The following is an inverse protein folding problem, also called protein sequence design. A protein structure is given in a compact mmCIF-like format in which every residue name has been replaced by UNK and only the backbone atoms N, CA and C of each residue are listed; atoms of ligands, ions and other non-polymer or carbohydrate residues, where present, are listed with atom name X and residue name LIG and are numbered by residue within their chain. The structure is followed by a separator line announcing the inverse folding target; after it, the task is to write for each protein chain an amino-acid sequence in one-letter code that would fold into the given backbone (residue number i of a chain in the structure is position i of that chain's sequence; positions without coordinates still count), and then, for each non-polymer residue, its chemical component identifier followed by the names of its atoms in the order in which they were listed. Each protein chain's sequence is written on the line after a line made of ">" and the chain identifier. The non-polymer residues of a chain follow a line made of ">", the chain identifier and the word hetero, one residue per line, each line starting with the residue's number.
data_IF_835810595518
#
_entry.id   IF_835810595518
#
_cell.length_a   1.000
_cell.length_b   1.000
_cell.length_c   1.000
_cell.angle_alpha   90.00
_cell.angle_beta   90.00
_cell.angle_gamma   90.00
#
_symmetry.space_group_name_H-M   'P 1'
#
loop_
_entity.id
_entity.type
_entity.pdbx_description
1 polymer ?
#
# COMPACT_ATOMS: atom_id res chain seq x y z
N UNK A 1 29.16 3.40 -19.29
CA UNK A 1 29.23 4.51 -20.16
C UNK A 1 30.30 5.60 -21.12
N UNK A 2 30.39 5.14 -22.08
CA UNK A 2 31.71 6.24 -22.79
C UNK A 2 31.82 7.70 -23.29
N UNK A 3 30.43 8.07 -22.18
CA UNK A 3 30.63 9.80 -22.75
C UNK A 3 31.74 10.52 -21.75
N UNK A 4 31.68 11.81 -21.76
CA UNK A 4 32.46 12.54 -21.24
C UNK A 4 31.04 13.59 -20.24
N UNK A 5 31.34 14.05 -18.55
CA UNK A 5 29.97 15.49 -18.05
C UNK A 5 30.67 16.50 -18.82
N UNK A 6 31.79 17.14 -19.76
CA UNK A 6 31.80 18.31 -20.27
C UNK A 6 31.13 17.72 -21.73
N UNK A 7 30.58 17.37 -22.27
CA UNK A 7 30.08 16.82 -23.25
C UNK A 7 28.63 17.74 -23.17
N UNK A 8 28.13 17.98 -24.64
CA UNK A 8 26.43 18.53 -24.69
C UNK A 8 25.30 17.57 -23.80
N UNK A 9 25.59 16.44 -24.05
CA UNK A 9 24.51 15.61 -23.66
C UNK A 9 23.74 14.79 -24.70
N UNK A 10 24.03 15.41 -26.17
CA UNK A 10 23.77 15.24 -27.18
C UNK A 10 23.81 13.56 -27.55
N UNK A 11 23.24 12.90 -29.16
CA UNK A 11 23.10 11.57 -29.31
C UNK A 11 24.70 11.35 -29.39
N UNK A 12 25.21 12.44 -30.40
CA UNK A 12 26.40 12.40 -30.33
C UNK A 12 27.79 12.70 -29.58
N UNK A 13 27.48 13.52 -28.76
CA UNK A 13 28.47 14.03 -27.69
C UNK A 13 27.75 14.03 -26.50
N UNK A 14 27.26 12.19 -25.74
CA UNK A 14 27.01 12.05 -24.27
C UNK A 14 27.63 12.26 -23.14
N UNK A 15 26.88 12.44 -22.41
CA UNK A 15 27.38 12.24 -21.17
C UNK A 15 28.00 10.94 -20.50
N UNK A 16 28.63 11.26 -19.24
CA UNK A 16 28.74 9.71 -18.73
C UNK A 16 28.22 9.29 -17.54
N UNK A 17 27.70 10.44 -16.78
CA UNK A 17 27.03 10.55 -15.82
C UNK A 17 25.51 11.18 -15.33
N UNK A 18 25.12 10.33 -14.87
CA UNK A 18 23.31 10.64 -14.73
C UNK A 18 23.38 12.00 -13.72
N UNK A 19 24.40 12.07 -13.03
CA UNK A 19 24.43 13.72 -12.19
C UNK A 19 24.65 15.11 -12.96
N UNK A 20 25.32 14.64 -14.32
CA UNK A 20 25.50 15.76 -15.11
C UNK A 20 24.62 15.73 -15.83
N UNK A 21 23.84 14.87 -16.53
CA UNK A 21 22.59 15.00 -17.25
C UNK A 21 21.64 15.66 -15.90
N UNK A 22 21.68 15.19 -14.86
CA UNK A 22 20.26 15.73 -13.73
C UNK A 22 20.74 17.39 -13.54
N UNK A 23 22.12 18.16 -13.70
CA UNK A 23 22.02 19.27 -13.24
C UNK A 23 22.15 20.14 -14.71
N UNK A 24 21.66 19.64 -15.84
CA UNK A 24 21.34 20.65 -16.51
C UNK A 24 20.12 20.99 -16.54
N UNK A 25 19.42 19.91 -15.94
CA UNK A 25 17.77 20.69 -15.67
C UNK A 25 17.97 21.95 -14.49
N UNK A 26 17.21 22.87 -14.78
CA UNK A 26 16.93 24.18 -13.95
C UNK A 26 16.68 23.73 -12.66
N UNK A 27 16.57 23.99 -11.79
CA UNK A 27 16.43 24.63 -10.45
C UNK A 27 14.28 25.05 -10.57
N UNK A 28 13.61 24.74 -10.40
CA UNK A 28 11.90 24.99 -10.26
C UNK A 28 11.58 24.73 -11.30
N UNK A 29 12.18 24.88 -12.73
CA UNK A 29 11.40 24.71 -13.84
C UNK A 29 11.60 23.89 -14.70
N UNK A 30 10.80 23.99 -15.23
CA UNK A 30 9.27 23.62 -16.41
C UNK A 30 9.60 23.31 -17.95
N UNK A 31 10.59 22.89 -18.29
CA UNK A 31 10.74 22.23 -19.27
C UNK A 31 10.54 21.19 -19.30
N UNK A 32 10.22 20.18 -20.67
CA UNK A 32 10.11 18.84 -20.55
C UNK A 32 11.74 17.88 -20.58
N UNK A 33 12.02 17.38 -20.05
CA UNK A 33 13.80 16.63 -19.84
C UNK A 33 13.41 14.61 -20.30
N UNK A 34 14.55 14.62 -21.54
CA UNK A 34 14.41 13.10 -21.87
C UNK A 34 15.63 13.11 -21.28
N UNK A 35 16.25 12.36 -20.07
CA UNK A 35 16.96 11.83 -19.84
C UNK A 35 17.33 9.82 -20.67
N UNK A 36 17.77 10.10 -21.71
CA UNK A 36 18.29 8.48 -22.85
C UNK A 36 19.01 8.05 -22.21
N UNK A 37 18.93 6.77 -21.46
CA UNK A 37 20.35 6.09 -20.97
C UNK A 37 20.43 4.76 -21.92
N UNK A 38 21.44 4.75 -22.39
CA UNK A 38 22.57 3.73 -23.19
C UNK A 38 22.71 2.67 -22.19
N UNK A 39 22.28 1.32 -22.10
CA UNK A 39 23.07 -0.37 -21.99
C UNK A 39 24.26 0.29 -21.16
N UNK A 40 24.75 -0.36 -19.35
CA UNK A 40 25.51 0.58 -18.46
C UNK A 40 25.17 0.75 -16.76
N UNK A 41 26.14 0.91 -16.57
CA UNK A 41 26.08 1.43 -15.12
C UNK A 41 25.99 2.69 -14.83
N UNK A 42 25.05 3.11 -13.86
CA UNK A 42 25.48 4.76 -14.26
C UNK A 42 25.15 5.13 -11.94
N UNK A 43 25.50 4.58 -11.25
CA UNK A 43 25.43 4.06 -10.54
C UNK A 43 26.53 5.31 -10.19
N UNK A 44 28.06 5.28 -10.20
CA UNK A 44 29.10 6.37 -9.87
C UNK A 44 28.38 7.42 -10.57
N UNK A 45 28.62 8.46 -9.55
CA UNK A 45 28.43 10.02 -10.44
C UNK A 45 26.40 10.00 -9.96
N UNK A 46 25.95 9.67 -9.48
CA UNK A 46 24.90 9.94 -8.92
C UNK A 46 24.20 11.01 -8.23
N UNK A 47 23.88 11.43 -8.03
CA UNK A 47 23.22 12.79 -7.12
C UNK A 47 23.15 12.09 -5.81
N UNK A 48 23.28 12.60 -4.79
CA UNK A 48 23.23 12.47 -3.32
C UNK A 48 21.29 12.53 -3.12
N UNK A 49 21.37 13.31 -3.61
CA UNK A 49 19.71 14.22 -3.53
C UNK A 49 19.27 14.62 -4.72
N UNK A 50 18.12 14.07 -5.13
CA UNK A 50 17.39 14.20 -6.52
C UNK A 50 16.67 15.67 -6.55
N UNK A 51 16.73 16.87 -6.19
CA UNK A 51 15.64 18.01 -5.59
C UNK A 51 15.37 18.77 -6.45
N UNK A 52 14.12 19.43 -5.99
CA UNK A 52 13.40 20.66 -6.49
C UNK A 52 13.81 20.98 -7.82
N UNK A 53 12.96 20.14 -8.69
CA UNK A 53 12.69 19.93 -10.23
C UNK A 53 11.48 19.75 -10.64
N UNK A 54 10.82 20.83 -11.51
CA UNK A 54 9.71 20.68 -12.18
C UNK A 54 9.62 20.91 -12.98
N UNK A 55 8.38 19.86 -13.54
CA UNK A 55 8.18 19.81 -15.40
C UNK A 55 7.94 18.00 -15.41
N UNK A 56 7.82 17.46 -16.58
CA UNK A 56 7.84 16.64 -17.45
C UNK A 56 9.25 16.17 -17.71
N UNK A 57 9.83 15.09 -16.46
CA UNK A 57 11.18 14.55 -16.48
C UNK A 57 10.69 13.24 -16.48
N UNK A 58 11.56 12.68 -17.74
CA UNK A 58 11.52 11.20 -18.13
C UNK A 58 12.93 10.68 -18.04
N UNK A 59 13.38 9.76 -17.37
CA UNK A 59 14.38 8.95 -17.55
C UNK A 59 14.31 7.60 -17.84
N UNK A 60 14.65 7.46 -19.21
CA UNK A 60 14.45 5.77 -19.54
C UNK A 60 15.62 5.30 -20.04
N UNK A 61 15.74 4.22 -19.76
CA UNK A 61 16.63 3.10 -20.89
C UNK A 61 16.19 2.82 -21.76
N UNK A 62 17.18 2.95 -22.73
CA UNK A 62 16.59 3.07 -24.87
C UNK A 62 17.17 1.85 -25.51
N UNK A 63 17.92 1.10 -24.53
CA UNK A 63 18.48 -0.48 -25.03
C UNK A 63 17.72 -1.65 -24.66
N UNK A 64 16.33 -1.54 -24.07
CA UNK A 64 15.58 -2.40 -23.27
C UNK A 64 15.54 -2.65 -22.15
N UNK A 65 14.82 -3.21 -21.43
CA UNK A 65 14.13 -2.51 -20.02
C UNK A 65 16.02 -3.52 -18.76
N UNK A 66 15.79 -2.66 -18.18
CA UNK A 66 17.08 -3.50 -17.12
C UNK A 66 18.25 -2.96 -17.49
N UNK A 67 18.64 -2.78 -18.91
CA UNK A 67 20.01 -2.26 -19.42
C UNK A 67 20.45 -1.16 -18.77
N UNK A 68 19.77 -0.09 -18.78
CA UNK A 68 20.63 1.04 -17.61
C UNK A 68 19.84 1.01 -16.17
N UNK A 69 21.47 0.58 -15.47
CA UNK A 69 21.63 0.40 -14.03
C UNK A 69 21.90 1.90 -13.71
N UNK A 70 20.76 1.95 -12.48
CA UNK A 70 21.33 3.46 -11.65
C UNK A 70 21.22 3.09 -10.12
N UNK A 71 22.07 3.49 -9.46
CA UNK A 71 22.01 3.69 -7.62
C UNK A 71 20.45 3.99 -7.20
N UNK A 72 19.81 3.73 -5.99
CA UNK A 72 19.06 4.14 -5.35
C UNK A 72 18.70 5.76 -5.92
N UNK A 73 17.41 6.11 -5.59
CA UNK A 73 17.64 7.41 -5.52
C UNK A 73 16.52 8.05 -4.35
N UNK A 74 17.12 9.36 -3.78
CA UNK A 74 16.38 10.15 -2.84
C UNK A 74 16.13 11.13 -3.27
N UNK A 75 14.50 11.22 -3.93
CA UNK A 75 14.11 12.26 -4.39
C UNK A 75 13.25 13.59 -3.35
N UNK A 76 13.79 14.52 -3.28
CA UNK A 76 13.00 15.63 -2.88
C UNK A 76 12.43 16.48 -3.50
N UNK A 77 10.83 16.93 -3.42
CA UNK A 77 10.34 18.27 -3.87
C UNK A 77 10.30 18.07 -5.42
N UNK A 78 10.45 17.05 -6.82
CA UNK A 78 10.33 17.06 -7.77
C UNK A 78 8.97 16.59 -7.81
N UNK A 79 9.03 17.56 -9.13
CA UNK A 79 7.55 17.38 -9.93
C UNK A 79 7.44 17.07 -11.28
N UNK A 80 6.20 15.54 -11.50
CA UNK A 80 6.34 15.47 -12.50
C UNK A 80 8.04 14.08 -13.10
N UNK A 81 8.58 13.44 -12.52
CA UNK A 81 9.03 12.81 -12.39
C UNK A 81 8.63 10.73 -13.39
N UNK A 82 9.43 10.72 -14.73
CA UNK A 82 8.81 9.22 -14.68
C UNK A 82 10.23 8.70 -14.55
N UNK A 83 10.56 7.27 -14.21
CA UNK A 83 11.44 6.43 -14.56
C UNK A 83 10.92 5.39 -15.56
N UNK A 84 11.54 4.50 -16.37
CA UNK A 84 11.22 3.86 -17.78
C UNK A 84 12.27 3.15 -17.45
N UNK A 85 11.57 1.56 -17.65
CA UNK A 85 12.31 0.47 -18.21
C UNK A 85 14.06 0.55 -17.50
N UNK A 86 13.79 1.02 -16.87
CA UNK A 86 15.32 1.01 -15.73
C UNK A 86 15.16 0.28 -14.52
N UNK A 87 16.83 -0.32 -13.90
CA UNK A 87 17.25 -1.52 -12.70
C UNK A 87 17.42 -0.12 -11.99
N UNK A 88 17.29 -0.32 -10.83
CA UNK A 88 17.55 0.43 -9.36
C UNK A 88 17.96 -0.67 -8.50
N UNK A 89 19.21 -0.60 -8.08
CA UNK A 89 19.31 -1.66 -6.65
C UNK A 89 20.55 -0.71 -6.16
N UNK A 90 20.02 -1.19 -4.65
CA UNK A 90 20.96 -0.68 -3.58
C UNK A 90 20.95 -1.01 -2.16
N UNK A 91 21.27 -0.53 -1.12
CA UNK A 91 21.10 -0.42 -0.01
C UNK A 91 20.33 0.49 0.76
N UNK A 92 19.58 0.35 1.68
CA UNK A 92 18.74 1.29 2.53
C UNK A 92 17.39 1.35 1.28
N UNK A 93 16.83 2.46 1.36
CA UNK A 93 15.75 2.49 0.67
C UNK A 93 16.29 3.12 -1.07
N UNK A 94 15.86 2.19 -1.52
CA UNK A 94 15.98 2.43 -2.92
C UNK A 94 15.26 3.10 -4.13
N UNK A 95 13.84 3.24 -3.31
CA UNK A 95 13.50 4.77 -4.28
C UNK A 95 12.57 5.43 -3.32
N UNK A 96 13.73 6.23 -2.55
CA UNK A 96 12.90 7.73 -1.49
C UNK A 96 12.33 8.35 -2.37
N UNK A 97 11.10 8.98 -2.35
CA UNK A 97 10.70 9.84 -2.69
C UNK A 97 9.67 10.90 -1.36
N UNK A 98 9.87 12.13 -1.11
CA UNK A 98 9.50 12.94 0.16
C UNK A 98 9.06 14.20 -0.58
N UNK A 99 7.39 14.96 -0.31
CA UNK A 99 6.76 16.26 -1.02
C UNK A 99 7.05 16.01 -2.69
N UNK A 100 7.04 14.91 -3.16
CA UNK A 100 6.86 15.08 -4.82
C UNK A 100 5.61 15.21 -5.43
N UNK A 101 5.29 15.34 -6.48
CA UNK A 101 3.96 15.16 -6.85
C UNK A 101 4.01 14.85 -8.69
N UNK A 102 3.47 14.06 -8.52
CA UNK A 102 3.15 13.31 -10.36
C UNK A 102 4.47 12.51 -10.29
N UNK A 103 5.11 11.22 -9.60
CA UNK A 103 5.79 10.08 -9.85
C UNK A 103 4.96 9.23 -10.43
N UNK A 104 5.64 8.50 -11.57
CA UNK A 104 5.55 7.60 -12.53
C UNK A 104 6.60 6.41 -12.49
N UNK A 105 6.67 5.16 -11.55
CA UNK A 105 7.54 4.21 -11.74
C UNK A 105 7.01 3.15 -12.99
N UNK A 106 7.38 3.35 -14.20
CA UNK A 106 6.82 1.98 -15.25
C UNK A 106 8.23 1.50 -15.78
N UNK A 107 7.70 -0.07 -16.05
CA UNK A 107 8.31 -1.27 -16.22
C UNK A 107 9.54 -0.93 -15.71
N UNK A 108 9.88 -0.72 -14.29
CA UNK A 108 10.86 -0.43 -13.28
C UNK A 108 11.79 -1.75 -12.72
N UNK A 109 12.78 -2.56 -12.59
CA UNK A 109 12.71 -3.12 -11.05
C UNK A 109 14.20 -2.63 -10.23
N UNK A 110 13.19 -2.76 -9.20
CA UNK A 110 13.90 -2.11 -7.74
C UNK A 110 14.07 -3.13 -7.19
N UNK A 111 15.20 -3.52 -6.59
CA UNK A 111 16.08 -4.37 -5.57
C UNK A 111 16.21 -4.00 -4.70
N UNK A 112 15.98 -4.25 -3.55
CA UNK A 112 16.22 -3.86 -2.19
C UNK A 112 17.32 -4.83 -1.73
N UNK A 113 18.33 -4.82 -0.78
CA UNK A 113 19.49 -5.74 -0.27
C UNK A 113 19.16 -5.88 1.21
N UNK A 114 17.62 -5.81 1.82
CA UNK A 114 17.18 -6.30 3.26
C UNK A 114 17.62 -5.36 4.03
N UNK A 115 17.60 -4.14 3.74
CA UNK A 115 17.93 -3.04 4.90
C UNK A 115 17.37 -2.47 5.07
N UNK A 116 16.20 -1.62 4.20
CA UNK A 116 14.65 -1.13 4.30
C UNK A 116 13.77 -1.26 3.51
N UNK A 117 13.26 -0.09 3.53
CA UNK A 117 11.80 -0.10 2.16
C UNK A 117 12.64 -0.44 0.67
N UNK A 118 11.89 -1.30 -0.22
CA UNK A 118 12.61 -0.78 -1.49
C UNK A 118 11.61 0.42 -2.21
N UNK A 119 10.84 0.88 -2.01
CA UNK A 119 10.08 2.04 -2.15
C UNK A 119 9.68 2.85 -1.06
N UNK A 120 9.85 3.91 -0.54
CA UNK A 120 9.26 4.78 0.72
C UNK A 120 8.79 6.12 -0.17
N UNK A 121 7.80 6.59 -0.36
CA UNK A 121 6.81 7.77 -0.42
C UNK A 121 5.99 8.20 0.90
N UNK A 122 6.71 9.51 0.72
CA UNK A 122 6.03 10.06 1.87
C UNK A 122 5.56 11.49 1.45
N UNK A 123 4.34 12.49 2.40
CA UNK A 123 4.02 13.61 2.11
C UNK A 123 3.79 13.94 0.75
N UNK A 124 3.43 12.77 -0.28
CA UNK A 124 3.55 13.32 -1.92
C UNK A 124 2.22 12.88 -2.40
N UNK A 125 2.05 13.38 -3.93
CA UNK A 125 1.05 13.32 -4.46
C UNK A 125 1.20 12.59 -5.84
N UNK A 126 -0.06 12.07 -6.29
CA UNK A 126 -0.50 11.22 -7.51
C UNK A 126 1.06 10.62 -8.22
N UNK A 127 0.80 9.77 -7.06
CA UNK A 127 2.06 8.65 -7.34
C UNK A 127 1.76 7.29 -8.00
N UNK A 128 2.39 6.56 -9.26
CA UNK A 128 1.75 5.59 -9.98
C UNK A 128 3.52 4.54 -9.90
N UNK A 129 2.47 3.03 -9.66
CA UNK A 129 4.10 2.44 -9.72
C UNK A 129 3.07 1.18 -10.76
N UNK A 130 3.76 1.29 -11.66
CA UNK A 130 3.39 0.35 -12.81
C UNK A 130 3.84 -0.95 -13.84
N UNK A 131 3.66 -1.85 -13.99
CA UNK A 131 4.17 -3.19 -14.47
C UNK A 131 5.46 -3.47 -13.94
N UNK A 132 5.89 -3.07 -12.67
CA UNK A 132 7.29 -3.19 -12.05
C UNK A 132 7.18 -4.37 -11.44
N UNK A 133 8.79 -4.92 -11.05
CA UNK A 133 8.97 -5.91 -10.39
C UNK A 133 9.55 -5.23 -9.23
N UNK A 134 9.44 -5.49 -8.01
CA UNK A 134 9.90 -5.31 -6.94
C UNK A 134 9.98 -5.48 -5.24
N UNK A 135 11.68 -5.99 -5.38
CA UNK A 135 11.64 -6.97 -4.32
C UNK A 135 12.63 -6.88 -3.36
N UNK A 136 13.28 -7.39 -2.42
CA UNK A 136 14.06 -7.86 -1.78
C UNK A 136 14.19 -6.81 -0.55
N UNK A 137 13.02 -5.99 -0.14
CA UNK A 137 13.01 -5.13 1.40
C UNK A 137 13.39 -5.82 2.74
N UNK A 138 13.98 -5.27 3.36
CA UNK A 138 14.16 -5.76 4.98
C UNK A 138 12.85 -4.86 5.60
N UNK A 139 12.09 -4.58 5.56
CA UNK A 139 11.00 -3.68 5.48
C UNK A 139 9.87 -4.04 4.66
N UNK A 140 9.40 -3.40 3.80
CA UNK A 140 8.10 -2.97 2.85
C UNK A 140 8.72 -2.98 1.71
N UNK A 141 8.31 -3.27 0.28
CA UNK A 141 8.45 -3.48 -0.69
C UNK A 141 7.64 -1.78 -1.14
N UNK A 142 6.59 -1.46 -0.64
CA UNK A 142 6.37 -0.45 -0.83
C UNK A 142 5.48 0.50 0.49
N UNK A 143 6.41 1.24 0.57
CA UNK A 143 5.74 2.41 2.06
C UNK A 143 5.20 3.59 1.51
N UNK A 144 4.27 3.75 1.59
CA UNK A 144 3.12 5.36 1.32
C UNK A 144 2.86 5.56 2.80
N UNK A 145 3.53 6.97 3.18
CA UNK A 145 2.98 8.14 4.08
C UNK A 145 2.12 9.17 4.14
N UNK A 146 0.86 9.54 4.08
CA UNK A 146 0.72 10.76 3.70
C UNK A 146 0.34 10.92 2.54
N UNK A 147 0.17 10.14 1.69
CA UNK A 147 0.36 10.28 -0.22
C UNK A 147 -1.09 9.98 -0.56
N UNK A 148 -1.60 11.33 -1.32
CA UNK A 148 -2.76 10.95 -2.06
C UNK A 148 -2.53 10.44 -3.41
N UNK A 149 -3.71 10.36 -3.69
CA UNK A 149 -3.95 9.70 -5.22
C UNK A 149 -2.46 8.61 -5.54
N UNK A 150 -2.46 7.86 -5.17
CA UNK A 150 -2.04 6.45 -4.99
C UNK A 150 -2.01 5.60 -6.46
N UNK A 151 -1.35 5.15 -7.15
CA UNK A 151 -1.76 3.55 -8.24
C UNK A 151 -0.59 2.29 -8.38
N UNK A 152 -1.10 1.38 -7.73
CA UNK A 152 -0.09 0.67 -7.77
C UNK A 152 -0.92 -0.73 -9.05
N UNK A 153 -0.30 -1.07 -10.06
CA UNK A 153 -1.27 -1.45 -11.53
C UNK A 153 0.23 -2.34 -11.60
N UNK A 154 -0.78 -3.59 -11.56
CA UNK A 154 0.14 -4.79 -12.70
C UNK A 154 1.64 -5.06 -12.11
N UNK A 155 1.71 -4.64 -10.87
CA UNK A 155 3.57 -5.11 -10.03
C UNK A 155 3.26 -6.14 -9.76
N UNK A 156 4.51 -6.96 -9.57
CA UNK A 156 5.31 -7.96 -8.56
C UNK A 156 6.02 -7.02 -7.83
N UNK A 157 5.62 -7.35 -6.71
CA UNK A 157 5.54 -6.86 -5.02
C UNK A 157 6.42 -8.74 -4.70
N UNK A 158 7.63 -8.85 -3.82
CA UNK A 158 7.59 -10.22 -3.43
C UNK A 158 8.83 -10.04 -2.27
N UNK A 159 9.29 -10.93 -1.52
CA UNK A 159 10.43 -10.73 -1.34
C UNK A 159 10.77 -9.82 -0.23
N UNK A 160 9.73 -9.48 0.66
CA UNK A 160 9.47 -8.89 1.61
C UNK A 160 9.96 -9.39 3.06
N UNK A 161 10.18 -9.00 4.13
CA UNK A 161 10.32 -9.25 5.70
C UNK A 161 8.79 -8.91 6.22
N UNK A 162 8.03 -7.46 5.69
CA UNK A 162 6.93 -7.28 6.33
C UNK A 162 5.95 -7.20 5.15
N UNK A 163 5.07 -6.57 5.38
CA UNK A 163 4.03 -6.07 3.86
C UNK A 163 4.95 -6.29 2.70
N UNK A 164 4.40 -7.15 1.95
CA UNK A 164 4.45 -6.34 0.29
C UNK A 164 4.60 -4.87 0.09
N UNK A 165 3.75 -4.70 0.46
CA UNK A 165 2.92 -2.74 0.22
C UNK A 165 1.78 -2.41 1.09
N UNK A 166 1.91 -1.53 1.99
CA UNK A 166 0.78 -0.94 2.41
C UNK A 166 0.76 0.78 2.46
N UNK A 167 -0.23 1.40 2.61
CA UNK A 167 -0.18 2.80 2.48
C UNK A 167 -1.09 3.16 3.77
N UNK A 168 -0.36 4.48 4.81
CA UNK A 168 -0.80 4.61 5.90
C UNK A 168 -0.56 5.94 6.61
N UNK A 169 -0.83 6.66 7.05
CA UNK A 169 -0.45 8.07 7.91
C UNK A 169 -1.19 9.31 7.11
N UNK A 170 -2.94 8.86 7.04
CA UNK A 170 -3.95 9.71 6.24
C UNK A 170 -3.32 9.39 4.63
N UNK A 171 -3.01 8.53 3.62
CA UNK A 171 -2.75 8.05 2.86
C UNK A 171 -4.59 8.00 1.97
N UNK A 172 -4.68 8.69 0.73
CA UNK A 172 -6.12 8.56 0.35
C UNK A 172 -5.99 8.20 -0.89
N UNK A 173 -7.24 7.76 -1.25
CA UNK A 173 -7.56 7.94 -2.87
C UNK A 173 -6.27 6.78 -3.87
N UNK A 174 -6.26 5.35 -3.04
CA UNK A 174 -5.56 4.56 -3.37
C UNK A 174 -6.16 3.74 -4.27
N UNK A 175 -5.83 3.10 -5.32
CA UNK A 175 -5.93 1.88 -6.35
C UNK A 175 -4.76 1.23 -6.28
N UNK A 176 -4.99 -0.46 -5.68
CA UNK A 176 -4.23 -1.62 -6.14
C UNK A 176 -4.50 -1.96 -6.85
N UNK A 177 -4.62 -2.63 -8.31
CA UNK A 177 -4.95 -3.56 -9.26
C UNK A 177 -4.12 -4.11 -9.99
N UNK A 178 -4.66 -5.67 -10.06
CA UNK A 178 -4.08 -6.37 -11.03
C UNK A 178 -2.43 -6.62 -10.90
N UNK A 179 -2.17 -6.67 -9.44
CA UNK A 179 -1.10 -6.87 -8.66
C UNK A 179 -0.27 -8.55 -8.26
N UNK A 180 0.30 -9.17 -8.45
CA UNK A 180 0.97 -10.16 -7.73
C UNK A 180 1.40 -9.34 -6.38
N UNK A 181 1.32 -10.42 -5.27
CA UNK A 181 1.84 -10.18 -3.77
C UNK A 181 2.44 -11.56 -3.77
N UNK A 182 4.13 -11.78 -3.28
CA UNK A 182 4.38 -12.71 -2.60
C UNK A 182 5.36 -13.24 -2.48
N UNK A 183 5.61 -14.29 -1.47
CA UNK A 183 6.50 -14.21 -0.51
C UNK A 183 6.94 -12.90 0.58
N UNK A 184 5.91 -12.31 1.10
CA UNK A 184 6.09 -11.42 2.23
C UNK A 184 5.56 -12.02 3.30
N UNK A 185 6.80 -11.77 4.62
CA UNK A 185 6.48 -12.08 5.87
C UNK A 185 4.64 -11.92 6.50
N UNK A 186 4.94 -10.66 6.69
CA UNK A 186 3.15 -9.96 7.23
C UNK A 186 2.18 -10.25 6.10
N UNK A 187 2.34 -9.98 5.02
CA UNK A 187 1.34 -10.19 4.22
C UNK A 187 1.58 -9.70 2.67
N UNK A 188 0.31 -9.68 1.52
CA UNK A 188 -0.10 -9.31 0.75
C UNK A 188 0.17 -7.25 0.70
N UNK A 189 -1.27 -6.81 0.99
CA UNK A 189 -1.31 -5.65 1.04
C UNK A 189 -2.27 -5.18 2.22
N UNK A 190 -1.92 -3.83 3.23
CA UNK A 190 -2.88 -3.42 4.12
C UNK A 190 -3.64 -2.06 3.84
N UNK A 191 -4.15 -1.36 4.09
CA UNK A 191 -4.85 -0.22 3.89
C UNK A 191 -5.09 0.08 5.57
N UNK A 192 -4.23 1.05 5.87
CA UNK A 192 -3.62 1.69 7.25
C UNK A 192 -2.66 1.19 8.02
N UNK A 193 -1.98 1.33 8.99
CA UNK A 193 -1.46 0.89 10.16
C UNK A 193 -0.92 1.21 11.36
N UNK A 194 0.29 1.83 11.51
CA UNK A 194 0.59 2.83 12.58
C UNK A 194 1.30 3.94 12.06
N UNK A 195 1.11 5.07 12.57
CA UNK A 195 1.85 6.22 12.36
C UNK A 195 2.21 7.54 13.08
N UNK A 196 3.01 7.75 13.12
CA UNK A 196 3.62 8.96 13.88
C UNK A 196 2.72 10.48 13.10
N UNK A 197 2.36 10.98 14.22
CA UNK A 197 1.04 11.72 13.89
C UNK A 197 1.84 13.42 13.28
N UNK A 198 3.26 13.69 13.20
CA UNK A 198 3.67 14.62 12.96
C UNK A 198 4.18 14.19 11.18
N UNK A 199 3.72 12.95 10.26
CA UNK A 199 4.87 12.72 9.50
C UNK A 199 2.89 12.48 8.65
N UNK A 200 1.81 12.86 9.31
CA UNK A 200 0.73 13.16 8.80
C UNK A 200 0.79 14.71 7.26
N UNK A 201 -0.22 14.62 6.50
CA UNK A 201 -0.42 15.97 5.97
C UNK A 201 -2.00 16.28 5.96
N UNK A 202 -2.55 17.84 6.86
CA UNK A 202 -3.09 18.06 6.68
C UNK A 202 -4.28 18.14 5.27
N UNK A 203 -5.53 17.95 4.93
CA UNK A 203 -6.77 17.74 6.00
C UNK A 203 -6.44 16.40 6.40
N UNK A 204 -6.02 15.44 6.05
CA UNK A 204 -6.03 13.82 6.04
C UNK A 204 -5.50 13.35 7.44
N UNK A 205 -5.97 13.61 8.72
CA UNK A 205 -5.57 13.33 9.37
C UNK A 205 -6.64 12.91 10.69
N UNK A 206 -7.70 12.01 10.36
CA UNK A 206 -8.19 10.94 10.62
C UNK A 206 -8.01 9.89 10.92
N UNK A 207 -8.14 9.05 9.81
CA UNK A 207 -7.93 8.09 9.34
C UNK A 207 -6.58 7.59 8.81
N UNK A 208 -5.75 6.30 9.29
CA UNK A 208 -4.53 5.89 8.59
C UNK A 208 -4.63 5.48 7.36
N UNK A 209 -5.67 5.35 6.79
CA UNK A 209 -5.79 5.22 4.87
C UNK A 209 -7.18 5.40 4.77
N UNK A 210 -8.03 6.00 3.23
CA UNK A 210 -9.17 6.40 3.41
C UNK A 210 -9.36 6.29 1.73
N UNK A 211 -10.89 5.78 1.17
CA UNK A 211 -11.20 5.76 -0.37
C UNK A 211 -9.86 4.69 -0.97
N UNK A 212 -9.82 3.70 -0.23
CA UNK A 212 -9.33 2.75 -0.79
C UNK A 212 -9.81 1.52 -1.51
N UNK A 213 -9.39 0.80 -2.72
CA UNK A 213 -9.33 -0.08 -3.76
C UNK A 213 -8.75 -0.94 -3.92
N UNK A 214 -8.91 -1.85 -3.48
CA UNK A 214 -8.47 -3.76 -3.84
C UNK A 214 -8.66 -4.53 -4.23
N UNK A 215 -8.14 -4.28 -5.78
CA UNK A 215 -9.08 -5.00 -6.64
C UNK A 215 -8.03 -6.06 -7.71
N UNK A 216 -9.05 -7.12 -8.16
CA UNK A 216 -8.11 -7.99 -8.80
C UNK A 216 -6.83 -8.29 -8.59
N UNK A 217 -5.85 -8.42 -7.79
CA UNK A 217 -4.76 -9.05 -7.25
C UNK A 217 -4.47 -10.97 -7.36
N UNK A 218 -3.49 -10.63 -7.69
CA UNK A 218 -3.20 -12.23 -6.73
C UNK A 218 -2.05 -11.95 -5.83
N UNK A 219 -2.42 -12.95 -4.60
CA UNK A 219 -1.43 -13.08 -3.89
C UNK A 219 -1.19 -14.92 -3.41
N UNK A 220 -0.29 -14.89 -3.05
CA UNK A 220 0.27 -15.99 -2.78
C UNK A 220 1.85 -16.26 -1.80
N UNK A 221 1.68 -17.78 -1.13
CA UNK A 221 2.88 -17.65 -0.51
C UNK A 221 3.49 -16.53 1.05
N UNK A 222 2.22 -16.29 1.25
CA UNK A 222 2.59 -15.33 2.42
C UNK A 222 2.91 -15.67 3.64
N UNK A 223 3.04 -15.68 4.64
CA UNK A 223 3.35 -15.87 6.08
C UNK A 223 2.18 -15.10 6.84
N UNK A 224 1.80 -14.07 6.46
CA UNK A 224 0.28 -13.37 7.30
C UNK A 224 -0.50 -12.99 5.99
N UNK A 225 -1.52 -12.22 6.40
CA UNK A 225 -2.82 -11.99 5.84
C UNK A 225 -2.64 -11.59 4.15
N UNK A 226 -3.63 -12.13 3.19
CA UNK A 226 -3.22 -11.77 1.94
C UNK A 226 -3.49 -10.39 1.72
N UNK A 227 -4.55 -9.49 3.01
CA UNK A 227 -4.82 -8.03 2.84
C UNK A 227 -5.32 -7.75 3.97
N UNK A 228 -5.00 -6.57 4.62
CA UNK A 228 -5.54 -5.82 6.24
C UNK A 228 -5.73 -4.71 6.16
N UNK A 229 -6.60 -4.32 6.93
CA UNK A 229 -7.27 -2.97 7.27
C UNK A 229 -7.24 -2.58 8.52
N UNK A 230 -5.89 -1.35 9.16
CA UNK A 230 -5.85 -1.24 10.27
C UNK A 230 -5.83 0.30 10.44
N UNK A 231 -7.15 1.18 10.78
CA UNK A 231 -7.49 2.15 10.71
C UNK A 231 -7.88 3.08 9.54
N UNK A 232 -8.55 2.41 8.83
CA UNK A 232 -9.13 2.12 6.93
C UNK A 232 -10.40 2.75 7.21
N UNK A 233 -11.01 4.35 6.31
CA UNK A 233 -11.93 4.01 5.97
C UNK A 233 -12.38 4.09 4.38
N UNK A 234 -13.71 4.15 4.23
CA UNK A 234 -13.96 3.42 2.60
C UNK A 234 -13.22 2.72 2.12
N UNK A 235 -12.50 1.39 2.50
CA UNK A 235 -12.06 0.18 1.84
C UNK A 235 -12.78 -0.75 1.20
N UNK A 236 -12.43 -1.17 0.02
CA UNK A 236 -13.42 -2.15 -0.75
C UNK A 236 -11.83 -3.07 -1.44
N UNK A 237 -12.59 -4.18 -0.97
CA UNK A 237 -10.97 -5.73 -1.05
C UNK A 237 -12.14 -6.55 -2.05
N UNK A 238 -11.80 -6.55 -3.50
CA UNK A 238 -12.56 -7.22 -4.35
C UNK A 238 -12.28 -8.23 -5.40
N UNK A 239 -12.70 -9.02 -6.05
CA UNK A 239 -12.06 -9.76 -6.69
C UNK A 239 -10.73 -10.19 -7.24
N UNK A 240 -10.06 -10.61 -5.82
CA UNK A 240 -8.77 -11.03 -6.04
C UNK A 240 -9.07 -12.45 -5.81
N UNK A 241 -7.77 -12.81 -5.55
CA UNK A 241 -7.61 -14.48 -5.65
C UNK A 241 -6.29 -14.57 -4.63
N UNK A 242 -6.03 -15.67 -3.76
CA UNK A 242 -5.33 -16.05 -3.02
C UNK A 242 -5.14 -17.23 -2.33
N UNK A 243 -4.20 -17.79 -2.35
CA UNK A 243 -3.76 -19.16 -1.79
C UNK A 243 -2.41 -19.28 -0.86
N UNK A 244 -2.01 -20.00 -0.24
CA UNK A 244 -0.94 -20.30 0.60
C UNK A 244 -0.76 -19.11 1.22
N UNK A 245 -1.36 -18.73 2.15
CA UNK A 245 -1.38 -17.43 2.80
C UNK A 245 -2.13 -17.78 4.27
N UNK A 246 -1.24 -16.77 5.12
CA UNK A 246 -1.44 -16.81 6.48
C UNK A 246 -1.13 -18.17 7.44
N UNK A 247 0.30 -18.84 6.92
CA UNK A 247 1.20 -19.64 7.24
C UNK A 247 1.89 -19.85 8.82
N UNK A 248 2.17 -18.21 9.42
CA UNK A 248 2.25 -18.14 10.68
C UNK A 248 1.09 -17.07 10.75
N UNK A 249 -0.02 -16.55 10.65
CA UNK A 249 -1.15 -15.93 11.13
C UNK A 249 -2.59 -16.39 10.62
N UNK A 250 -3.04 -15.36 10.09
CA UNK A 250 -4.58 -15.37 9.49
C UNK A 250 -4.89 -15.23 8.16
N UNK A 251 -5.98 -15.72 7.37
CA UNK A 251 -6.19 -14.91 5.89
C UNK A 251 -6.73 -13.64 5.42
N UNK A 252 -7.23 -13.24 6.33
CA UNK A 252 -8.15 -11.53 6.79
C UNK A 252 -7.89 -10.93 7.90
N UNK A 253 -6.92 -9.33 7.73
CA UNK A 253 -7.02 -8.44 8.78
C UNK A 253 -7.85 -7.18 8.89
N UNK A 254 -8.64 -7.15 9.80
CA UNK A 254 -9.68 -5.99 10.30
C UNK A 254 -9.13 -5.58 11.73
N UNK A 255 -7.94 -4.40 12.05
CA UNK A 255 -7.47 -4.14 13.07
C UNK A 255 -7.73 -2.45 13.81
N UNK A 256 -6.95 -2.28 14.78
CA UNK A 256 -7.00 -0.80 14.38
C UNK A 256 -5.74 -0.06 14.07
N UNK A 257 -5.73 1.01 13.29
CA UNK A 257 -4.48 1.25 13.53
C UNK A 257 -4.18 2.13 14.56
N UNK A 258 -2.84 2.04 14.48
CA UNK A 258 -2.30 2.67 15.69
C UNK A 258 -1.87 4.25 15.83
N UNK A 259 -1.35 5.61 16.36
CA UNK A 259 -1.09 6.72 16.09
C UNK A 259 -0.30 6.69 17.54
N UNK A 260 0.55 7.54 17.15
CA UNK A 260 1.69 8.26 18.19
C UNK A 260 2.08 9.88 17.63
N UNK A 261 2.68 10.79 18.64
CA UNK A 261 3.10 11.52 18.09
C UNK A 261 5.06 11.45 18.45
N UNK A 262 5.55 10.88 17.78
CA UNK A 262 7.40 10.53 17.73
C UNK A 262 8.08 11.72 18.46
N UNK A 263 8.10 12.89 18.03
CA UNK A 263 8.54 14.56 18.39
C UNK A 263 8.90 14.61 20.05
N UNK A 264 9.99 14.71 20.07
CA UNK A 264 10.49 15.03 21.77
C UNK A 264 9.59 16.57 21.73
N UNK A 265 9.70 17.20 23.27
CA UNK A 265 9.29 18.29 23.84
C UNK A 265 10.15 19.00 22.87
N UNK A 266 10.22 20.58 22.86
CA UNK A 266 10.41 21.20 22.18
C UNK A 266 10.49 20.98 20.04
N UNK A 267 10.63 19.81 19.61
CA UNK A 267 10.66 19.75 18.33
C UNK A 267 9.21 19.85 17.53
N UNK A 268 9.95 20.31 16.16
CA UNK A 268 9.18 20.87 15.12
C UNK A 268 8.05 19.88 14.91
N UNK A 269 8.41 18.71 15.16
CA UNK A 269 7.48 17.68 14.52
C UNK A 269 6.25 17.67 16.38
N UNK A 270 6.28 17.29 17.44
CA UNK A 270 5.61 17.88 18.51
C UNK A 270 4.52 18.83 18.23
N UNK A 271 5.39 20.10 17.74
CA UNK A 271 4.34 21.21 17.14
C UNK A 271 3.11 21.19 16.20
N UNK A 272 3.95 20.06 15.16
CA UNK A 272 3.15 19.65 14.29
C UNK A 272 1.72 18.74 14.64
N UNK A 273 2.44 17.70 15.48
CA UNK A 273 1.23 16.83 16.21
C UNK A 273 -0.16 18.15 16.74
N UNK A 274 0.08 18.66 17.58
CA UNK A 274 -0.42 19.80 18.04
C UNK A 274 -1.17 20.67 17.54
N UNK A 275 -0.90 21.40 16.35
CA UNK A 275 -1.12 21.78 15.07
C UNK A 275 -2.77 21.05 14.29
N UNK A 276 -2.29 19.52 14.44
CA UNK A 276 -3.47 18.94 13.62
C UNK A 276 -4.60 18.62 14.54
N UNK A 277 -4.13 18.47 16.11
CA UNK A 277 -5.21 18.02 16.81
C UNK A 277 -6.35 19.41 17.35
N UNK A 278 -5.57 20.61 17.34
CA UNK A 278 -5.99 21.98 17.17
C UNK A 278 -7.04 22.12 15.79
N UNK A 279 -6.41 21.84 14.76
CA UNK A 279 -7.44 21.63 13.44
C UNK A 279 -8.78 20.30 13.23
N UNK A 280 -8.80 19.53 14.77
CA UNK A 280 -9.45 18.31 14.66
C UNK A 280 -9.34 17.20 14.40
N UNK A 281 -7.62 16.78 14.34
CA UNK A 281 -7.33 15.64 13.44
C UNK A 281 -7.25 14.52 15.10
N UNK A 282 -7.35 13.16 14.70
CA UNK A 282 -7.01 12.45 15.56
C UNK A 282 -5.71 11.87 15.75
N UNK A 283 -5.30 12.01 17.19
CA UNK A 283 -3.72 12.09 17.81
C UNK A 283 -3.80 12.33 18.78
N UNK A 284 -2.48 12.30 19.31
CA UNK A 284 -2.11 12.85 21.36
C UNK A 284 -0.61 13.88 20.26
N UNK A 285 -0.02 14.80 21.56
CA UNK A 285 1.05 15.46 21.84
C UNK A 285 2.16 14.47 22.39
N UNK A 286 1.59 13.21 23.10
CA UNK A 286 2.24 12.68 24.23
C UNK A 286 2.73 11.89 23.48
N UNK A 287 4.50 12.14 23.49
CA UNK A 287 5.50 10.98 22.95
C UNK A 287 4.86 9.52 23.25
N UNK A 288 5.40 8.48 21.84
CA UNK A 288 5.27 7.15 22.48
C UNK A 288 6.35 6.69 23.33
N UNK A 289 5.83 5.83 24.25
CA UNK A 289 7.19 5.44 25.27
C UNK A 289 6.44 3.76 25.32
N UNK A 290 6.35 3.53 24.04
CA UNK A 290 5.97 1.69 23.66
C UNK A 290 4.26 1.69 24.01
N UNK A 291 3.91 2.45 24.41
CA UNK A 291 2.25 2.03 24.76
C UNK A 291 1.22 3.26 24.86
N UNK A 292 2.12 4.45 24.50
CA UNK A 292 0.97 5.47 24.49
C UNK A 292 0.49 5.82 23.15
N UNK A 293 -0.14 4.66 22.23
CA UNK A 293 -0.64 5.44 20.93
C UNK A 293 -2.25 5.46 21.16
N UNK A 294 -2.63 6.29 20.15
CA UNK A 294 -4.23 5.97 20.14
C UNK A 294 -4.95 5.02 19.05
N UNK A 295 -5.65 4.50 19.17
CA UNK A 295 -6.67 3.57 18.37
C UNK A 295 -7.07 4.08 17.60
N UNK A 296 -7.21 3.97 16.06
CA UNK A 296 -7.65 4.43 14.97
C UNK A 296 -8.68 3.76 14.42
N UNK A 297 -10.27 3.67 14.55
CA UNK A 297 -10.85 2.51 14.40
C UNK A 297 -10.88 2.27 12.61
N UNK A 298 -11.80 1.49 12.14
CA UNK A 298 -12.37 1.18 10.54
C UNK A 298 -13.36 2.21 10.44
N UNK A 299 -14.03 2.19 9.21
CA UNK A 299 -15.13 2.84 9.00
C UNK A 299 -15.60 2.20 8.00
N UNK A 300 -16.39 1.61 7.49
CA UNK A 300 -16.98 1.26 6.16
C UNK A 300 -15.82 0.35 5.29
N UNK A 301 -15.84 -0.77 5.95
CA UNK A 301 -15.03 -1.68 4.79
C UNK A 301 -15.51 -2.45 4.62
N UNK A 302 -15.66 -2.96 3.11
CA UNK A 302 -16.23 -3.98 2.18
C UNK A 302 -15.22 -5.12 1.45
N UNK A 303 -15.55 -6.53 2.13
CA UNK A 303 -14.80 -7.71 1.89
C UNK A 303 -16.10 -8.36 0.47
N UNK A 304 -15.42 -8.19 -0.95
CA UNK A 304 -16.28 -8.61 -1.38
C UNK A 304 -16.05 -9.67 -2.61
N UNK A 305 -16.66 -10.30 -3.20
CA UNK A 305 -16.28 -11.42 -4.18
C UNK A 305 -14.56 -11.70 -4.21
N UNK A 306 -14.21 -11.97 -3.35
CA UNK A 306 -12.41 -12.93 -3.23
C UNK A 306 -12.68 -13.80 -3.70
N UNK A 307 -11.60 -14.76 -3.78
CA UNK A 307 -11.85 -15.94 -3.86
C UNK A 307 -10.10 -16.60 -3.13
N UNK A 308 -10.23 -17.15 -1.95
CA UNK A 308 -9.35 -17.31 -1.19
C UNK A 308 -9.48 -18.99 -0.75
N UNK A 309 -7.85 -19.69 -1.42
CA UNK A 309 -8.11 -21.32 -1.35
C UNK A 309 -6.73 -21.67 -0.44
N UNK A 310 -6.82 -21.88 0.77
CA UNK A 310 -5.78 -22.38 1.57
C UNK A 310 -5.71 -24.16 0.72
N UNK A 311 -4.78 -25.39 0.30
CA UNK A 311 -5.05 -26.48 0.55
C UNK A 311 -4.37 -26.35 1.98
N UNK A 312 -5.10 -28.46 2.02
CA UNK A 312 -4.95 -28.80 3.29
C UNK A 312 -3.92 -28.86 4.03
N UNK A 313 -2.76 -28.83 3.41
CA UNK A 313 -1.77 -28.62 3.77
C UNK A 313 -0.86 -27.30 4.47
N UNK A 314 -1.66 -25.77 3.97
CA UNK A 314 -1.52 -24.91 3.94
C UNK A 314 -2.81 -23.92 4.60
N UNK A 315 -3.17 -24.62 5.62
CA UNK A 315 -4.26 -23.87 5.75
C UNK A 315 -3.78 -22.60 6.76
N UNK A 316 -4.22 -21.54 7.07
CA UNK A 316 -3.73 -20.52 8.10
C UNK A 316 -3.22 -20.99 9.53
N UNK A 317 -2.41 -20.52 10.03
CA UNK A 317 -2.16 -20.90 11.51
C UNK A 317 -3.03 -20.86 12.84
N UNK A 318 -4.13 -19.58 12.36
CA UNK A 318 -4.69 -19.12 13.37
C UNK A 318 -6.34 -19.39 13.04
N UNK A 319 -6.69 -18.45 12.28
CA UNK A 319 -8.19 -18.29 11.43
C UNK A 319 -8.57 -17.45 10.52
N UNK A 320 -9.59 -17.88 9.91
CA UNK A 320 -9.69 -17.26 8.54
C UNK A 320 -10.11 -15.81 8.81
N UNK A 321 -10.45 -14.61 9.94
CA UNK A 321 -10.45 -13.67 9.63
C UNK A 321 -9.53 -13.13 11.46
N UNK A 322 -9.01 -12.42 10.92
CA UNK A 322 -8.67 -11.49 12.45
C UNK A 322 -9.18 -10.37 12.59
N UNK A 323 -10.50 -10.16 13.13
CA UNK A 323 -10.61 -8.53 14.06
C UNK A 323 -10.62 -8.50 14.93
N UNK A 324 -10.44 -7.43 15.59
CA UNK A 324 -9.87 -6.84 16.54
C UNK A 324 -11.11 -6.24 17.34
N UNK A 325 -11.47 -7.29 18.38
CA UNK A 325 -12.57 -7.39 19.72
C UNK A 325 -12.59 -5.96 20.67
N UNK A 326 -11.51 -5.25 20.91
CA UNK A 326 -11.27 -4.58 21.74
C UNK A 326 -12.39 -3.49 21.53
N UNK A 327 -12.62 -2.50 22.71
CA UNK A 327 -13.95 -1.46 22.84
C UNK A 327 -13.48 -0.50 23.68
N UNK A 328 -12.22 0.26 22.67
CA UNK A 328 -11.79 1.78 23.60
C UNK A 328 -12.80 2.96 23.93
N UNK A 329 -11.96 3.25 24.80
CA UNK A 329 -12.78 4.70 24.99
C UNK A 329 -12.55 5.62 24.01
N UNK A 330 -13.58 7.30 24.28
CA UNK A 330 -12.66 8.59 23.20
C UNK A 330 -11.14 8.53 23.63
N UNK A 331 -10.96 8.47 22.89
CA UNK A 331 -9.23 9.07 22.67
C UNK A 331 -8.88 10.01 21.96
N UNK A 332 -8.01 11.66 22.08
CA UNK A 332 -7.68 11.71 21.21
C UNK A 332 -8.01 12.64 20.00
N UNK A 333 -9.30 12.35 20.01
CA UNK A 333 -10.23 12.85 19.38
C UNK A 333 -11.04 12.22 18.27
N UNK A 334 -11.22 11.10 18.72
CA UNK A 334 -11.45 9.53 18.22
C UNK A 334 -13.29 9.56 19.25
N UNK A 335 -14.09 9.41 18.43
CA UNK A 335 -15.20 9.47 19.23
C UNK A 335 -15.34 8.20 20.03
N UNK A 336 -16.00 8.47 21.53
CA UNK A 336 -16.68 6.99 22.17
C UNK A 336 -17.03 5.99 21.62
N UNK A 337 -16.93 4.68 21.33
CA UNK A 337 -17.77 3.55 20.79
C UNK A 337 -17.58 3.24 19.66
N UNK A 338 -16.40 3.84 18.81
CA UNK A 338 -15.57 3.47 17.57
C UNK A 338 -14.85 2.58 17.87
N UNK A 339 -15.14 1.28 16.37
CA UNK A 339 -14.47 -0.25 16.51
C UNK A 339 -13.91 -0.16 15.36
N UNK A 340 -12.68 -1.36 15.67
CA UNK A 340 -12.69 -1.79 13.88
C UNK A 340 -12.96 -2.48 13.13
N UNK A 341 -14.34 -3.04 13.62
CA UNK A 341 -15.33 -4.06 13.10
C UNK A 341 -16.67 -3.00 12.42
N UNK A 342 -16.42 -1.85 12.74
CA UNK A 342 -17.77 -0.54 12.39
C UNK A 342 -17.56 -0.42 10.60
N UNK A 343 -18.95 -1.15 10.50
CA UNK A 343 -19.21 -0.87 9.11
C UNK A 343 -18.69 -1.99 8.28
N UNK A 344 -18.18 -3.14 8.92
CA UNK A 344 -17.01 -4.08 8.97
C UNK A 344 -17.98 -5.05 7.75
N UNK A 345 -18.36 -5.29 6.22
CA UNK A 345 -19.04 -6.44 5.25
C UNK A 345 -18.29 -7.38 4.73
N UNK A 346 -18.77 -8.46 4.76
CA UNK A 346 -17.87 -9.53 4.40
C UNK A 346 -19.12 -10.33 3.65
N UNK A 347 -18.92 -10.41 1.82
CA UNK A 347 -20.22 -10.56 1.19
C UNK A 347 -19.44 -11.46 -0.17
N UNK A 348 -20.33 -12.43 -0.16
CA UNK A 348 -20.07 -13.02 -1.55
C UNK A 348 -18.65 -13.75 -1.96
N UNK A 349 -18.13 -13.92 -0.82
CA UNK A 349 -16.34 -14.52 -0.87
C UNK A 349 -16.78 -15.74 -1.31
N UNK A 350 -15.66 -16.62 -1.70
CA UNK A 350 -15.30 -18.00 -1.98
C UNK A 350 -14.03 -18.05 -1.14
N UNK A 351 -14.30 -18.64 -0.13
CA UNK A 351 -13.06 -19.20 1.18
C UNK A 351 -12.98 -20.73 1.67
N UNK A 352 -11.91 -21.06 1.20
CA UNK A 352 -11.95 -22.63 1.59
C UNK A 352 -10.09 -22.14 2.29
N UNK A 353 -9.88 -22.24 3.88
CA UNK A 353 -9.11 -22.48 4.71
C UNK A 353 -8.64 -23.99 5.16
N UNK A 354 -7.77 -24.43 4.24
CA UNK A 354 -7.41 -25.99 4.40
C UNK A 354 -8.10 -26.91 5.55
N UNK A 355 -9.60 -26.43 5.68
CA UNK A 355 -10.67 -27.70 5.98
C UNK A 355 -12.02 -26.96 6.23
N UNK A 356 -12.69 -28.04 7.11
CA UNK A 356 -14.22 -27.22 7.46
C UNK A 356 -14.44 -26.96 8.73
N UNK A 357 -13.05 -27.71 9.54
CA UNK A 357 -12.94 -27.12 10.64
C UNK A 357 -12.40 -26.03 11.56
N UNK A 358 -11.82 -25.07 10.52
CA UNK A 358 -10.94 -23.66 10.56
C UNK A 358 -11.68 -22.68 11.18
N UNK A 359 -11.04 -22.28 12.26
CA UNK A 359 -11.92 -21.22 13.08
C UNK A 359 -11.77 -19.96 12.25
N UNK A 360 -13.49 -19.58 11.85
CA UNK A 360 -13.47 -18.71 11.45
C UNK A 360 -13.35 -16.55 12.12
N UNK A 361 -12.65 -16.75 13.30
CA UNK A 361 -12.55 -15.77 14.01
C UNK A 361 -13.29 -14.52 14.32
N UNK A 362 -15.05 -15.14 14.29
CA UNK A 362 -15.62 -14.05 13.91
C UNK A 362 -16.65 -14.61 15.68
N UNK A 363 -16.88 -13.43 16.56
CA UNK A 363 -17.26 -14.51 17.59
C UNK A 363 -18.02 -13.14 18.34
N UNK A 364 -18.27 -13.17 19.98
CA UNK A 364 -18.95 -12.09 20.94
C UNK A 364 -17.57 -11.05 21.28
N UNK A 365 -16.55 -11.24 21.25
CA UNK A 365 -15.38 -10.21 21.18
C UNK A 365 -15.54 -8.44 19.79
N UNK A 366 -15.92 -9.33 18.66
CA UNK A 366 -15.59 -8.71 17.43
C UNK A 366 -17.45 -9.01 16.76
N UNK A 367 -17.15 -8.13 15.61
CA UNK A 367 -18.52 -9.13 14.72
C UNK A 367 -19.76 -9.59 15.68
N UNK A 368 -20.33 -8.55 16.66
CA UNK A 368 -21.38 -9.19 17.62
C UNK A 368 -23.08 -9.26 16.65
N UNK A 369 -23.53 -10.31 17.44
CA UNK A 369 -24.99 -10.31 17.16
C UNK A 369 -25.79 -9.32 16.11
N UNK A 370 -26.04 -9.40 15.17
CA UNK A 370 -26.84 -7.70 14.64
C UNK A 370 -26.20 -7.05 13.89
N UNK A 371 -24.53 -7.02 13.84
CA UNK A 371 -23.71 -5.91 13.29
C UNK A 371 -23.71 -7.30 11.84
N UNK A 372 -23.17 -5.48 10.89
CA UNK A 372 -22.68 -5.99 9.45
C UNK A 372 -21.93 -7.17 9.12
N UNK A 373 -21.13 -7.65 10.34
CA UNK A 373 -20.37 -8.56 10.13
C UNK A 373 -20.49 -9.66 11.13
N UNK A 374 -21.46 -10.02 11.38
CA UNK A 374 -22.19 -10.74 12.70
C UNK A 374 -21.71 -12.18 12.04
N UNK A 375 -21.46 -13.19 12.76
CA UNK A 375 -20.72 -14.95 12.44
C UNK A 375 -21.98 -15.40 11.37
N UNK A 376 -23.16 -15.15 11.68
CA UNK A 376 -24.37 -15.83 11.22
C UNK A 376 -24.35 -15.67 9.84
N UNK A 377 -24.34 -14.34 9.09
CA UNK A 377 -24.42 -13.59 8.40
C UNK A 377 -23.52 -13.59 7.39
N UNK A 378 -22.47 -13.74 8.15
CA UNK A 378 -20.98 -14.47 7.09
C UNK A 378 -21.35 -15.30 6.57
N UNK A 379 -21.67 -16.47 7.09
CA UNK A 379 -21.62 -17.49 6.89
C UNK A 379 -22.94 -17.71 5.56
N UNK A 380 -23.91 -17.17 6.12
CA UNK A 380 -24.93 -17.29 4.91
C UNK A 380 -24.93 -16.28 3.90
N UNK A 381 -23.91 -15.60 4.19
CA UNK A 381 -23.66 -14.61 2.54
C UNK A 381 -22.15 -14.54 2.12
N UNK A 382 -21.80 -15.95 2.11
CA UNK A 382 -20.13 -16.52 1.86
C UNK A 382 -20.71 -18.22 1.23
N UNK A 383 -19.41 -18.24 0.79
CA UNK A 383 -19.02 -19.79 0.27
C UNK A 383 -17.89 -19.49 1.76
N UNK A 384 -18.52 -20.92 2.05
CA UNK A 384 -17.27 -21.14 3.35
C UNK A 384 -16.65 -22.37 4.13
N UNK A 385 -15.93 -23.13 3.62
CA UNK A 385 -15.15 -24.23 3.60
C UNK A 385 -15.99 -25.38 2.74
N UNK A 386 -16.88 -25.04 1.85
CA UNK A 386 -18.00 -25.77 0.93
C UNK A 386 -17.15 -26.32 -0.40
N UNK A 387 -17.86 -25.70 -1.32
CA UNK A 387 -16.94 -26.01 -2.58
C UNK A 387 -15.59 -25.76 -2.27
N UNK A 388 -14.11 -26.72 -2.69
CA UNK A 388 -13.10 -25.74 -2.96
C UNK A 388 -12.76 -25.37 -4.45
N UNK A 389 -12.57 -23.92 -4.24
CA UNK A 389 -11.86 -23.49 -5.72
C UNK A 389 -11.05 -24.16 -6.32
N UNK A 390 -10.72 -24.06 -7.51
CA UNK A 390 -9.79 -24.37 -8.03
C UNK A 390 -8.65 -23.37 -8.42
N UNK A 391 -7.65 -23.27 -7.45
CA UNK A 391 -6.92 -22.29 -7.89
C UNK A 391 -5.41 -22.40 -8.24
N UNK A 392 -4.91 -22.32 -9.63
CA UNK A 392 -3.34 -22.56 -10.52
C UNK A 392 -3.02 -21.18 -10.55
N UNK A 393 -1.74 -21.69 -10.34
CA UNK A 393 -0.61 -20.42 -11.07
C UNK A 393 -0.29 -20.57 -12.04
N UNK A 394 -0.14 -19.49 -12.90
CA UNK A 394 0.21 -19.51 -13.94
C UNK A 394 1.22 -19.31 -14.33
N UNK A 395 2.19 -19.55 -15.50
CA UNK A 395 3.60 -19.51 -15.75
C UNK A 395 3.88 -18.19 -15.43
N UNK A 396 3.50 -16.73 -15.57
CA UNK A 396 3.97 -15.82 -14.79
C UNK A 396 3.83 -15.25 -13.60
N UNK A 397 3.58 -16.05 -12.60
CA UNK A 397 3.06 -16.36 -11.21
C UNK A 397 1.91 -15.50 -11.35
N UNK A 398 0.80 -15.36 -11.64
CA UNK A 398 -0.49 -14.87 -11.42
C UNK A 398 -1.08 -16.37 -11.29
N UNK A 399 -2.45 -15.67 -10.37
CA UNK A 399 -3.26 -16.72 -10.20
C UNK A 399 -4.65 -16.76 -10.90
N UNK A 400 -4.92 -17.69 -11.35
CA UNK A 400 -6.59 -17.96 -12.19
C UNK A 400 -7.42 -18.72 -10.87
N UNK A 401 -8.63 -18.38 -11.28
CA UNK A 401 -9.53 -19.26 -10.74
C UNK A 401 -10.06 -20.26 -11.79
N UNK A 402 -10.45 -21.96 -11.52
CA UNK A 402 -11.14 -22.58 -12.32
C UNK A 402 -12.39 -23.39 -11.90
N UNK A 403 -13.04 -23.55 -12.28
CA UNK A 403 -14.13 -24.60 -11.72
C UNK A 403 -15.14 -24.04 -10.78
N UNK A 404 -14.56 -22.39 -10.60
CA UNK A 404 -15.43 -21.31 -10.26
C UNK A 404 -16.54 -20.57 -11.13
N UNK A 405 -17.98 -21.04 -11.22
CA UNK A 405 -19.18 -20.49 -11.73
C UNK A 405 -19.10 -19.35 -11.14
N UNK A 406 -19.55 -18.27 -11.05
CA UNK A 406 -20.26 -16.78 -10.20
C UNK A 406 -21.39 -17.32 -10.00
N UNK A 407 -21.95 -18.54 -9.19
CA UNK A 407 -23.36 -18.39 -9.20
C UNK A 407 -23.84 -17.65 -8.02
N UNK A 408 -22.85 -17.16 -6.88
CA UNK A 408 -23.42 -16.27 -5.96
C UNK A 408 -24.27 -15.17 -6.71
N UNK A 409 -25.68 -14.65 -6.61
CA UNK A 409 -26.54 -13.62 -6.90
C UNK A 409 -25.76 -12.18 -7.41
N UNK A 410 -25.52 -11.27 -8.12
CA UNK A 410 -25.36 -10.46 -8.75
C UNK A 410 -25.52 -9.49 -6.92
N UNK A 411 -24.68 -9.81 -6.07
CA UNK A 411 -25.08 -8.49 -4.97
C UNK A 411 -24.82 -6.97 -5.59
N UNK A 412 -25.72 -6.21 -5.54
CA UNK A 412 -25.35 -4.77 -5.89
C UNK A 412 -24.33 -4.21 -4.89
N UNK A 413 -23.37 -4.48 -4.48
CA UNK A 413 -22.85 -3.52 -3.23
C UNK A 413 -23.66 -2.63 -2.37
N UNK A 414 -24.52 -2.61 -1.44
CA UNK A 414 -25.11 -1.52 -0.89
C UNK A 414 -24.24 -0.13 -0.24
N UNK A 415 -25.26 0.92 -1.29
CA UNK A 415 -24.34 2.35 -1.30
C UNK A 415 -23.85 2.56 -0.63
N UNK A 416 -22.59 3.21 0.14
CA UNK A 416 -22.26 3.55 1.44
C UNK A 416 -23.32 4.30 2.45
N UNK A 417 -23.55 3.97 3.32
CA UNK A 417 -24.72 4.86 4.01
C UNK A 417 -23.93 5.97 4.62
N UNK A 418 -23.73 7.01 4.15
CA UNK A 418 -23.50 8.35 4.45
C UNK A 418 -24.00 8.80 6.01
N UNK A 419 -24.08 8.45 6.80
CA UNK A 419 -24.87 9.23 7.87
C UNK A 419 -23.40 8.72 8.73
N UNK A 420 -23.18 9.65 8.76
CA UNK A 420 -22.17 10.72 10.17
C UNK A 420 -21.35 11.96 8.94
N UNK A 421 -21.43 13.21 9.65
CA UNK A 421 -20.66 14.20 9.09
C UNK A 421 -19.37 13.86 9.38
N UNK A 422 -18.84 13.47 8.50
CA UNK A 422 -17.05 13.21 7.98
C UNK A 422 -16.73 14.31 7.62
N UNK A 423 -15.85 15.24 7.52
CA UNK A 423 -15.47 16.50 6.94
C UNK A 423 -15.29 15.93 5.40
N UNK A 424 -15.54 16.58 4.14
CA UNK A 424 -15.29 16.44 3.02
C UNK A 424 -14.46 15.36 2.77
N UNK A 425 -14.38 14.11 2.87
CA UNK A 425 -13.47 13.47 2.17
C UNK A 425 -13.90 13.04 0.43
N UNK A 426 -13.07 13.07 -0.34
CA UNK A 426 -13.14 13.23 -1.66
C UNK A 426 -14.83 11.53 -1.94
N UNK A 427 -15.95 11.94 -2.43
CA UNK A 427 -16.82 11.21 -3.00
C UNK A 427 -16.40 10.66 -3.79
N UNK A 428 -15.57 9.26 -3.97
CA UNK A 428 -14.97 8.55 -5.33
C UNK A 428 -15.90 7.48 -5.38
N UNK A 429 -16.50 7.21 -4.24
CA UNK A 429 -17.97 6.20 -4.81
C UNK A 429 -18.96 6.58 -6.06
N UNK A 430 -19.66 7.52 -6.08
CA UNK A 430 -20.21 8.14 -7.43
C UNK A 430 -19.24 7.83 -8.89
N UNK A 431 -18.67 7.67 -8.77
CA UNK A 431 -17.61 7.62 -10.23
C UNK A 431 -16.94 6.26 -10.59
N UNK A 432 -17.49 5.12 -9.76
CA UNK A 432 -16.88 3.87 -10.20
C UNK A 432 -18.07 3.03 -11.02
N UNK A 433 -17.51 2.52 -12.71
CA UNK A 433 -18.32 2.34 -13.07
C UNK A 433 -18.88 0.66 -12.24
#
# INVERSE_FOLDING_TARGET
>A
PSGSDSASGSRSAPLRTLGAAWRKIPLGNSGSWLLRLKAGSYRKGAPVYWERRNGPITIESVDGRDAARLAGMNVYRVGGLTLRGVRLDDGGDVFHCELCKRVLLDHVTLRGDGAQETIKINQSSDVTVADSDVSGAGDNNFDAVAVRRIKLLRNHFHDAVDWCAYAKGGSTEVIVRGNLFSECGTGGFIAGQGTGMQFMASPFTHYEASSVLIEGNSVRDTEGAAFGVNGGANVLIRRNIATRIGARSHVLEVGYGSRSCDGRPGDAGRSRCASYIRAGGWGTTVVDNGDNFIRIPNSNVLIYDNVISNPVNASSQWQVFSVAGERPGASGGVPSGRRADDGLRIVGNAIYDGGADHELGLGDGNCRSGSSCARSRVIAENEINGRTPTVTQRSDGWLEVTGWAASLPAHTPPAPSLSGRVSPEPQLWRRWP
#
